data_IF_395044358601
#
_entry.id   IF_395044358601
#
_cell.length_a   1.000
_cell.length_b   1.000
_cell.length_c   1.000
_cell.angle_alpha   90.00
_cell.angle_beta   90.00
_cell.angle_gamma   90.00
#
_symmetry.space_group_name_H-M   'P 1'
#
loop_
_entity.id
_entity.type
_entity.pdbx_description
1 polymer ?
#
# COMPACT_ATOMS: atom_id res chain seq x y z
N UNK A 1 3.53 19.48 11.51
CA UNK A 1 5.09 19.30 11.81
C UNK A 1 6.22 19.33 10.57
N UNK A 2 5.88 18.09 9.43
CA UNK A 2 6.78 17.92 8.47
C UNK A 2 6.55 18.78 7.55
N UNK A 3 5.82 20.06 7.08
CA UNK A 3 5.11 21.09 6.73
C UNK A 3 6.27 22.20 6.54
N UNK A 4 6.62 22.09 8.33
CA UNK A 4 7.58 23.11 8.50
C UNK A 4 8.97 23.07 8.23
N UNK A 5 9.52 21.44 7.75
CA UNK A 5 10.49 21.14 7.95
C UNK A 5 10.79 21.27 6.42
N UNK A 6 9.91 20.96 5.59
CA UNK A 6 9.85 21.33 4.06
C UNK A 6 10.22 22.29 3.79
N UNK A 7 9.20 23.71 4.34
CA UNK A 7 9.81 25.20 4.22
C UNK A 7 10.98 25.42 4.62
N UNK A 8 11.42 24.71 5.92
CA UNK A 8 13.27 25.03 6.10
C UNK A 8 14.16 24.90 4.53
N UNK A 9 13.72 23.62 4.32
CA UNK A 9 14.54 23.01 3.45
C UNK A 9 14.58 23.40 1.81
N UNK A 10 13.26 24.39 1.53
CA UNK A 10 12.85 25.35 0.48
C UNK A 10 12.29 24.25 -0.58
N UNK A 11 11.57 23.41 -0.05
CA UNK A 11 10.89 22.41 -0.53
C UNK A 11 8.97 22.11 -0.38
N UNK A 12 8.45 23.21 0.32
CA UNK A 12 7.17 23.22 0.94
C UNK A 12 6.19 23.03 -0.25
N UNK A 13 6.28 23.66 -1.17
CA UNK A 13 5.29 23.64 -2.67
C UNK A 13 5.38 22.17 -2.83
N UNK A 14 6.17 21.56 -3.27
CA UNK A 14 6.14 20.29 -3.55
C UNK A 14 5.95 19.36 -2.90
N UNK A 15 6.47 19.44 -1.49
CA UNK A 15 5.61 18.98 -0.25
C UNK A 15 4.03 18.69 0.16
N UNK A 16 3.61 19.99 -0.08
CA UNK A 16 2.07 20.01 0.33
C UNK A 16 1.35 20.06 -1.21
N UNK A 17 1.89 20.15 -2.07
CA UNK A 17 1.48 20.91 -3.41
C UNK A 17 0.30 21.87 -3.10
N UNK A 18 0.52 22.99 -2.60
CA UNK A 18 -0.18 23.64 -2.43
C UNK A 18 -1.35 23.41 -1.52
N UNK A 19 -2.09 22.42 -1.09
CA UNK A 19 -2.81 21.71 -0.28
C UNK A 19 -2.63 21.54 1.26
N UNK A 20 -3.59 22.62 1.76
CA UNK A 20 -3.81 22.15 3.33
C UNK A 20 -4.26 20.95 3.22
N UNK A 21 -4.24 20.21 4.85
CA UNK A 21 -5.07 19.26 5.15
C UNK A 21 -6.41 19.23 4.79
N UNK A 22 -7.32 19.74 4.47
CA UNK A 22 -8.72 20.06 4.36
C UNK A 22 -8.90 19.34 2.56
N UNK A 23 -8.31 20.07 2.35
CA UNK A 23 -8.29 19.89 0.43
C UNK A 23 -7.26 19.02 0.27
N UNK A 24 -5.98 18.16 1.10
CA UNK A 24 -6.15 17.15 0.74
C UNK A 24 -7.27 15.64 1.09
N UNK A 25 -7.57 15.92 2.61
CA UNK A 25 -8.65 14.98 2.43
C UNK A 25 -9.76 15.14 1.57
N UNK A 26 -10.28 16.29 1.03
CA UNK A 26 -11.46 16.32 0.02
C UNK A 26 -10.54 15.81 -1.40
N UNK A 27 -9.68 16.21 -2.07
CA UNK A 27 -8.74 15.71 -2.48
C UNK A 27 -8.88 13.81 -2.64
N UNK A 28 -8.20 13.40 -1.66
CA UNK A 28 -8.22 11.74 -1.60
C UNK A 28 -9.97 10.92 -1.51
N UNK A 29 -10.41 12.26 -1.04
CA UNK A 29 -12.00 11.40 -0.64
C UNK A 29 -12.73 11.49 -1.96
N UNK A 30 -12.14 12.59 -3.41
CA UNK A 30 -12.88 12.35 -4.52
C UNK A 30 -12.18 11.15 -5.01
N UNK A 31 -10.96 11.15 -4.95
CA UNK A 31 -10.12 10.33 -5.45
C UNK A 31 -10.58 8.51 -5.19
N UNK A 32 -11.13 8.30 -4.09
CA UNK A 32 -12.04 7.35 -3.24
C UNK A 32 -13.08 7.08 -4.23
N UNK A 33 -14.31 7.99 -4.34
CA UNK A 33 -15.51 8.20 -4.44
C UNK A 33 -15.36 7.69 -6.11
N UNK A 34 -14.26 7.72 -7.18
CA UNK A 34 -14.22 7.60 -8.31
C UNK A 34 -14.06 6.06 -8.66
N UNK A 35 -13.14 5.04 -7.51
CA UNK A 35 -13.20 3.54 -7.23
C UNK A 35 -14.73 3.42 -6.42
N UNK A 36 -14.97 4.00 -6.13
CA UNK A 36 -15.84 3.78 -4.89
C UNK A 36 -16.95 4.52 -4.99
N UNK A 37 -18.09 4.49 -5.99
CA UNK A 37 -19.46 5.07 -6.41
C UNK A 37 -20.44 5.00 -4.97
N UNK A 38 -20.55 4.01 -4.41
CA UNK A 38 -21.19 3.89 -3.12
C UNK A 38 -20.97 5.03 -2.03
N UNK A 39 -19.70 5.36 -2.07
CA UNK A 39 -19.22 6.61 -1.01
C UNK A 39 -20.16 7.59 -1.07
N UNK A 40 -20.86 8.30 -0.13
CA UNK A 40 -21.64 9.81 0.29
C UNK A 40 -20.89 10.95 -0.40
N UNK A 41 -21.45 11.87 -0.56
CA UNK A 41 -20.98 13.22 -0.66
C UNK A 41 -19.65 13.49 0.80
N UNK A 42 -18.42 14.26 0.64
CA UNK A 42 -17.51 14.37 1.44
C UNK A 42 -17.97 14.94 3.12
N UNK A 43 -19.25 16.04 2.65
CA UNK A 43 -20.30 16.35 4.10
C UNK A 43 -20.97 15.34 4.87
N UNK A 44 -22.02 14.57 4.04
CA UNK A 44 -22.43 13.56 4.26
C UNK A 44 -21.36 12.66 5.04
N UNK A 45 -20.06 12.01 4.54
CA UNK A 45 -19.17 10.98 5.29
C UNK A 45 -18.82 11.92 6.23
N UNK A 46 -18.25 12.79 6.41
CA UNK A 46 -17.89 13.74 7.73
C UNK A 46 -18.52 14.14 8.66
N UNK A 47 -19.96 14.35 8.34
CA UNK A 47 -20.77 14.05 9.26
C UNK A 47 -21.33 12.58 9.97
N UNK A 48 -21.16 11.68 9.19
CA UNK A 48 -21.61 10.25 9.66
C UNK A 48 -20.28 9.48 10.37
N UNK A 49 -19.04 10.08 9.85
CA UNK A 49 -17.72 9.48 10.59
C UNK A 49 -16.95 8.64 10.17
N UNK A 50 -18.23 7.77 9.67
CA UNK A 50 -18.09 6.11 9.28
C UNK A 50 -18.45 5.62 8.25
N UNK A 51 -18.39 5.27 6.81
CA UNK A 51 -18.63 4.15 6.03
C UNK A 51 -18.21 2.88 6.28
N UNK A 52 -19.27 1.83 6.27
CA UNK A 52 -19.28 0.31 6.43
C UNK A 52 -19.73 -0.37 4.84
N UNK A 53 -18.93 -1.06 4.22
CA UNK A 53 -18.99 -1.64 3.24
C UNK A 53 -18.69 -3.50 3.83
N UNK A 54 -20.19 -4.21 3.29
CA UNK A 54 -19.59 -5.68 3.42
C UNK A 54 -18.75 -5.94 2.11
N UNK A 55 -18.12 -6.76 2.65
CA UNK A 55 -17.53 -7.88 1.17
C UNK A 55 -18.71 -8.39 0.76
N UNK A 56 -18.80 -8.39 -0.52
CA UNK A 56 -19.59 -8.86 -1.55
C UNK A 56 -19.06 -10.50 -1.91
N UNK A 57 -17.69 -10.83 -1.55
CA UNK A 57 -17.24 -12.17 -1.81
C UNK A 57 -17.18 -12.92 -0.56
N UNK A 58 -17.40 -12.44 0.53
CA UNK A 58 -17.62 -13.11 1.77
C UNK A 58 -16.55 -13.30 2.51
N UNK A 59 -15.72 -14.80 3.25
CA UNK A 59 -14.65 -14.79 3.82
C UNK A 59 -13.50 -15.36 2.69
N UNK A 60 -12.87 -15.02 2.69
CA UNK A 60 -11.65 -15.47 2.23
C UNK A 60 -10.79 -15.85 3.06
N UNK A 61 -10.51 -17.04 2.52
CA UNK A 61 -9.24 -18.44 2.87
C UNK A 61 -8.01 -17.86 2.52
N UNK A 62 -6.78 -17.76 3.15
CA UNK A 62 -5.56 -17.50 2.46
C UNK A 62 -5.22 -18.41 2.00
N UNK A 63 -4.03 -18.43 1.35
CA UNK A 63 -3.72 -19.64 0.20
C UNK A 63 -4.55 -20.80 0.24
N UNK A 64 -5.60 -20.84 -0.05
CA UNK A 64 -6.43 -21.86 -0.05
C UNK A 64 -6.48 -22.59 -1.70
N UNK A 65 -5.93 -21.96 -2.59
CA UNK A 65 -5.58 -22.34 -4.26
C UNK A 65 -4.53 -23.20 -3.87
N UNK A 66 -3.51 -22.10 -3.18
CA UNK A 66 -1.98 -23.13 -3.54
C UNK A 66 -2.12 -24.38 -2.55
N UNK A 67 -3.16 -24.20 -1.65
CA UNK A 67 -3.03 -25.73 -0.84
C UNK A 67 -3.85 -26.52 -1.55
N UNK A 68 -5.14 -26.04 -2.12
CA UNK A 68 -5.85 -27.31 -2.98
C UNK A 68 -4.83 -27.62 -3.90
N UNK A 69 -3.83 -26.92 -4.97
CA UNK A 69 -3.06 -27.88 -6.17
C UNK A 69 -1.71 -26.19 -6.07
N UNK A 70 -0.69 -26.79 -5.54
CA UNK A 70 0.46 -25.77 -5.56
C UNK A 70 1.36 -25.88 -6.67
N UNK A 71 1.26 -26.47 -7.81
CA UNK A 71 1.73 -26.66 -9.15
C UNK A 71 1.11 -25.95 -9.93
N UNK A 72 -0.65 -25.91 -9.53
CA UNK A 72 -1.58 -25.10 -10.49
C UNK A 72 -1.42 -23.34 -10.26
N UNK A 73 -0.78 -23.19 -8.62
CA UNK A 73 -0.86 -21.64 -8.38
C UNK A 73 0.27 -21.53 -7.65
N UNK A 74 1.32 -21.70 -8.03
CA UNK A 74 2.66 -21.28 -7.39
C UNK A 74 2.55 -20.12 -6.96
N UNK A 75 3.64 -19.84 -5.72
CA UNK A 75 4.32 -19.16 -5.50
C UNK A 75 5.09 -18.47 -5.92
N UNK A 76 5.32 -17.28 -5.84
CA UNK A 76 6.27 -15.78 -6.43
C UNK A 76 7.89 -15.96 -5.83
N UNK A 77 7.75 -17.41 -5.02
CA UNK A 77 9.49 -17.99 -4.61
C UNK A 77 9.81 -18.38 -6.03
N UNK A 78 11.28 -18.44 -6.43
CA UNK A 78 12.02 -19.24 -7.12
C UNK A 78 11.32 -20.67 -7.77
N UNK A 79 11.24 -21.85 -6.04
CA UNK A 79 11.15 -22.64 -6.58
C UNK A 79 9.23 -22.90 -6.08
N UNK A 80 8.76 -22.05 -6.81
CA UNK A 80 6.89 -21.70 -6.77
C UNK A 80 6.82 -22.27 -5.08
N UNK A 81 7.34 -22.65 -4.00
CA UNK A 81 6.87 -23.16 -2.84
C UNK A 81 7.38 -22.14 -1.67
N UNK A 82 6.29 -22.76 -0.43
CA UNK A 82 7.42 -21.92 0.77
C UNK A 82 8.55 -22.54 0.72
N UNK A 83 9.26 -21.11 0.69
CA UNK A 83 11.23 -21.44 0.93
C UNK A 83 11.77 -21.59 2.58
N UNK A 84 11.67 -22.86 3.18
CA UNK A 84 12.19 -22.96 4.52
C UNK A 84 13.86 -21.95 4.03
N UNK A 85 14.46 -22.98 3.45
CA UNK A 85 15.86 -22.18 3.15
C UNK A 85 15.36 -21.15 1.97
N UNK A 86 16.03 -20.09 2.13
CA UNK A 86 16.23 -19.07 0.55
C UNK A 86 17.37 -19.19 0.06
N UNK A 87 17.66 -20.12 -1.28
CA UNK A 87 19.17 -20.19 -2.01
C UNK A 87 19.11 -18.06 -2.45
N UNK A 88 18.06 -17.75 -3.04
CA UNK A 88 18.72 -16.07 -3.56
C UNK A 88 19.34 -15.65 -2.03
N UNK A 89 18.60 -15.45 -0.83
CA UNK A 89 19.27 -14.99 0.48
C UNK A 89 20.35 -15.17 0.82
N UNK A 90 20.93 -17.01 0.50
CA UNK A 90 22.35 -17.35 0.67
C UNK A 90 23.05 -16.41 -0.56
N UNK A 91 22.93 -16.58 -1.59
CA UNK A 91 23.50 -15.75 -2.87
C UNK A 91 24.15 -14.32 -2.34
N UNK A 92 22.94 -13.63 -1.85
CA UNK A 92 23.32 -12.30 -1.88
C UNK A 92 23.96 -12.17 -0.43
N UNK A 93 23.97 -13.38 0.75
CA UNK A 93 24.70 -12.75 1.62
C UNK A 93 25.82 -13.52 1.34
N UNK A 94 26.37 -14.31 0.26
CA UNK A 94 27.82 -14.48 -0.08
C UNK A 94 28.54 -13.66 -0.90
N UNK A 95 27.89 -13.11 -1.65
CA UNK A 95 28.16 -12.35 -2.25
C UNK A 95 27.79 -10.63 -2.52
N UNK A 96 27.03 -10.23 -1.41
CA UNK A 96 27.07 -8.67 -1.28
C UNK A 96 28.34 -8.12 -0.54
N UNK A 97 28.57 -7.14 -1.25
CA UNK A 97 29.80 -5.98 -1.16
C UNK A 97 29.21 -5.06 -0.81
N UNK A 98 29.73 -4.48 0.44
CA UNK A 98 29.18 -2.87 0.76
C UNK A 98 30.01 -2.17 -0.35
N UNK A 99 29.10 -1.17 -0.98
CA UNK A 99 30.06 -0.01 -1.72
C UNK A 99 30.38 0.83 -1.08
N UNK A 100 31.92 1.32 -0.84
CA UNK A 100 32.35 2.46 0.22
C UNK A 100 32.14 3.43 -0.67
N UNK A 101 31.77 4.18 -0.05
CA UNK A 101 31.16 5.86 0.02
C UNK A 101 32.08 6.56 -0.82
N UNK A 102 32.01 6.77 -2.06
CA UNK A 102 33.26 8.10 -2.77
C UNK A 102 32.96 9.27 -1.86
#
# INVERSE_FOLDING_TARGET
MTSELAKRLGVEQQFTEGRTQEEWMRHLYAQSREAIPELPTFEEFRKQGIFKKRDPQGHHVAYKAFREDPQANPLTTPSGKIEIYSQALADIAATWELLKAM
#
